data_IF_489184884980
#
_entry.id   IF_489184884980
#
_cell.length_a   1.000
_cell.length_b   1.000
_cell.length_c   1.000
_cell.angle_alpha   90.00
_cell.angle_beta   90.00
_cell.angle_gamma   90.00
#
_symmetry.space_group_name_H-M   'P 1'
#
loop_
_entity.id
_entity.type
_entity.pdbx_description
1 polymer ?
2 non-polymer ?
3 non-polymer ?
4 non-polymer ?
5 non-polymer ?
6 water ?
#
# COMPACT_ATOMS: atom_id res chain seq x y z
N UNK A 48 -10.58 21.78 15.19
CA UNK A 48 -9.28 21.10 15.14
C UNK A 48 -9.39 19.79 14.37
N UNK A 49 -8.33 19.41 13.66
CA UNK A 49 -8.37 18.18 12.87
C UNK A 49 -7.59 17.10 13.60
N UNK A 50 -8.22 15.94 13.79
CA UNK A 50 -7.62 14.82 14.55
C UNK A 50 -7.76 13.55 13.72
N UNK A 51 -6.61 13.01 13.29
CA UNK A 51 -6.61 11.82 12.46
C UNK A 51 -6.38 10.54 13.24
N UNK A 52 -7.05 9.46 12.79
CA UNK A 52 -6.76 8.12 13.24
C UNK A 52 -6.25 7.37 12.02
N UNK A 53 -4.97 6.98 12.01
CA UNK A 53 -4.39 6.18 10.93
C UNK A 53 -4.44 4.71 11.39
N UNK A 54 -5.23 3.88 10.71
CA UNK A 54 -5.35 2.45 11.04
C UNK A 54 -4.36 1.69 10.17
N UNK A 55 -3.17 1.40 10.73
CA UNK A 55 -2.08 0.77 9.99
C UNK A 55 -0.92 1.73 9.80
N UNK A 56 -0.51 2.38 10.88
CA UNK A 56 0.42 3.52 10.83
C UNK A 56 1.83 3.18 10.43
N UNK A 57 2.23 1.91 10.56
CA UNK A 57 3.56 1.52 10.13
C UNK A 57 3.55 0.88 8.73
N UNK A 58 2.41 0.95 8.06
CA UNK A 58 2.24 0.41 6.71
C UNK A 58 2.86 1.28 5.63
N UNK A 59 2.79 0.80 4.39
CA UNK A 59 3.41 1.57 3.30
C UNK A 59 2.67 2.88 3.03
N UNK A 60 1.33 2.93 3.23
CA UNK A 60 0.65 4.22 3.15
C UNK A 60 0.52 4.86 4.53
N UNK A 61 0.33 4.03 5.57
CA UNK A 61 0.25 4.57 6.94
C UNK A 61 1.47 5.41 7.30
N UNK A 62 2.67 4.96 6.90
CA UNK A 62 3.91 5.69 7.23
C UNK A 62 3.99 7.02 6.48
N UNK A 63 3.48 7.06 5.23
CA UNK A 63 3.41 8.32 4.46
C UNK A 63 2.37 9.27 5.08
N UNK A 64 1.21 8.75 5.50
CA UNK A 64 0.22 9.61 6.20
C UNK A 64 0.79 10.17 7.51
N UNK A 65 1.57 9.35 8.24
CA UNK A 65 2.16 9.76 9.51
C UNK A 65 3.16 10.91 9.29
N UNK A 66 3.87 10.91 8.16
CA UNK A 66 4.83 11.97 7.88
C UNK A 66 4.14 13.23 7.35
N UNK A 67 3.13 13.08 6.49
CA UNK A 67 2.48 14.23 5.85
C UNK A 67 1.41 14.91 6.66
N UNK A 68 0.54 14.18 7.36
CA UNK A 68 -0.52 14.85 8.13
C UNK A 68 -0.01 15.97 9.08
N UNK A 69 1.06 15.76 9.86
CA UNK A 69 1.49 16.81 10.80
C UNK A 69 2.21 18.03 10.19
N UNK A 70 2.50 18.02 8.87
CA UNK A 70 3.20 19.12 8.21
C UNK A 70 2.39 20.43 8.23
N UNK A 71 3.10 21.58 8.27
CA UNK A 71 2.47 22.91 8.31
C UNK A 71 1.58 23.23 7.10
N UNK A 72 2.00 22.86 5.87
CA UNK A 72 1.26 23.14 4.64
C UNK A 72 0.17 22.11 4.30
N UNK A 73 -0.10 21.14 5.20
CA UNK A 73 -1.14 20.15 4.93
C UNK A 73 -2.52 20.79 5.09
N UNK A 74 -3.43 20.59 4.11
CA UNK A 74 -4.78 21.16 4.24
C UNK A 74 -5.46 20.71 5.52
N UNK A 75 -6.22 21.63 6.15
CA UNK A 75 -6.98 21.43 7.38
C UNK A 75 -6.10 21.24 8.63
N UNK A 76 -4.81 21.57 8.49
CA UNK A 76 -3.87 21.51 9.59
C UNK A 76 -4.09 22.64 10.60
N UNK A 77 -3.49 22.56 11.81
CA UNK A 77 -2.59 21.51 12.28
C UNK A 77 -3.30 20.22 12.66
N UNK A 78 -2.77 19.11 12.21
CA UNK A 78 -3.37 17.82 12.51
C UNK A 78 -2.76 17.17 13.73
N UNK A 79 -3.62 16.68 14.62
CA UNK A 79 -3.22 15.81 15.74
C UNK A 79 -3.37 14.40 15.15
N UNK A 80 -2.44 13.46 15.45
CA UNK A 80 -2.50 12.14 14.81
C UNK A 80 -2.38 11.01 15.80
N UNK A 81 -3.30 10.04 15.73
CA UNK A 81 -3.21 8.77 16.43
C UNK A 81 -2.86 7.78 15.33
N UNK A 82 -1.96 6.84 15.64
CA UNK A 82 -1.59 5.80 14.69
C UNK A 82 -1.67 4.44 15.34
N UNK A 83 -2.36 3.48 14.70
CA UNK A 83 -2.58 2.15 15.25
C UNK A 83 -1.81 1.09 14.46
N UNK A 84 -1.21 0.11 15.18
CA UNK A 84 -0.60 -1.09 14.58
C UNK A 84 -0.43 -2.09 15.73
N UNK A 85 -0.13 -3.36 15.44
CA UNK A 85 0.02 -4.32 16.55
C UNK A 85 1.39 -4.32 17.19
N UNK A 86 2.44 -4.30 16.36
CA UNK A 86 3.81 -4.41 16.88
C UNK A 86 4.30 -3.18 17.64
N UNK A 87 5.37 -3.32 18.47
CA UNK A 87 5.97 -2.12 19.08
C UNK A 87 6.43 -1.18 17.96
N UNK A 88 6.41 0.12 18.24
CA UNK A 88 6.78 1.13 17.25
C UNK A 88 8.22 0.91 16.78
N UNK A 89 8.42 0.73 15.46
CA UNK A 89 9.80 0.54 14.94
C UNK A 89 10.53 1.88 14.80
N UNK A 90 11.87 1.82 14.82
CA UNK A 90 12.72 3.03 14.79
C UNK A 90 12.49 3.96 13.61
N UNK A 91 12.23 3.37 12.44
CA UNK A 91 12.03 4.12 11.20
C UNK A 91 10.70 4.85 11.13
N UNK A 92 9.83 4.68 12.13
CA UNK A 92 8.52 5.33 12.22
C UNK A 92 8.53 6.45 13.26
N UNK A 93 9.66 6.58 14.01
CA UNK A 93 9.82 7.56 15.09
C UNK A 93 10.04 9.01 14.62
N UNK A 94 10.46 9.23 13.37
CA UNK A 94 10.76 10.60 12.94
C UNK A 94 9.50 11.47 12.70
N UNK A 95 8.29 10.94 13.03
CA UNK A 95 6.98 11.58 12.86
C UNK A 95 6.33 11.89 14.23
N UNK A 96 5.65 13.04 14.41
CA UNK A 96 5.09 13.35 15.73
C UNK A 96 3.69 12.79 16.01
N UNK A 97 3.53 11.47 15.92
CA UNK A 97 2.24 10.81 16.11
C UNK A 97 2.08 10.15 17.51
N UNK A 98 0.81 9.94 17.94
CA UNK A 98 0.45 9.26 19.18
C UNK A 98 0.26 7.80 18.82
N UNK A 99 1.27 7.00 19.09
CA UNK A 99 1.26 5.59 18.70
C UNK A 99 0.46 4.75 19.68
N UNK A 100 -0.46 3.92 19.14
CA UNK A 100 -1.36 3.03 19.87
C UNK A 100 -1.22 1.59 19.40
N UNK A 101 -0.88 0.66 20.33
CA UNK A 101 -0.81 -0.73 19.96
C UNK A 101 -2.19 -1.33 20.09
N UNK A 102 -2.72 -1.89 18.99
CA UNK A 102 -4.08 -2.43 19.00
C UNK A 102 -4.24 -3.45 17.89
N UNK A 103 -4.86 -4.61 18.20
CA UNK A 103 -5.16 -5.61 17.18
C UNK A 103 -6.64 -5.43 16.87
N UNK A 104 -6.92 -4.82 15.70
CA UNK A 104 -8.30 -4.51 15.33
C UNK A 104 -9.11 -5.75 14.95
N UNK A 105 -8.48 -6.95 14.91
CA UNK A 105 -9.26 -8.19 14.71
C UNK A 105 -9.87 -8.62 16.07
N UNK A 106 -9.43 -7.97 17.17
CA UNK A 106 -9.90 -8.26 18.54
C UNK A 106 -10.89 -7.17 19.00
N UNK A 107 -12.22 -7.47 19.04
CA UNK A 107 -13.21 -6.44 19.43
C UNK A 107 -12.96 -5.83 20.82
N UNK A 108 -12.48 -6.64 21.79
CA UNK A 108 -12.20 -6.17 23.14
C UNK A 108 -11.02 -5.19 23.15
N UNK A 109 -9.93 -5.52 22.44
CA UNK A 109 -8.76 -4.65 22.34
C UNK A 109 -9.16 -3.35 21.62
N UNK A 110 -9.98 -3.45 20.55
CA UNK A 110 -10.45 -2.28 19.80
C UNK A 110 -11.29 -1.34 20.68
N UNK A 111 -12.19 -1.94 21.49
CA UNK A 111 -13.02 -1.20 22.43
C UNK A 111 -12.11 -0.50 23.44
N UNK A 112 -11.16 -1.24 24.02
CA UNK A 112 -10.23 -0.71 25.03
C UNK A 112 -9.36 0.44 24.54
N UNK A 113 -8.69 0.26 23.39
CA UNK A 113 -7.75 1.24 22.86
C UNK A 113 -8.36 2.42 22.16
N UNK A 114 -9.50 2.22 21.47
CA UNK A 114 -10.05 3.32 20.66
C UNK A 114 -11.16 4.13 21.33
N UNK A 115 -11.94 3.54 22.26
CA UNK A 115 -13.00 4.29 22.95
C UNK A 115 -12.52 5.59 23.67
N UNK A 116 -11.28 5.70 24.22
CA UNK A 116 -10.87 6.99 24.83
C UNK A 116 -10.56 8.12 23.84
N UNK A 117 -10.43 7.81 22.52
CA UNK A 117 -10.04 8.80 21.52
C UNK A 117 -11.27 9.49 20.93
N UNK A 118 -11.96 10.22 21.81
CA UNK A 118 -13.21 10.91 21.53
C UNK A 118 -13.06 12.13 20.62
N UNK A 119 -11.83 12.59 20.39
CA UNK A 119 -11.58 13.79 19.58
C UNK A 119 -11.35 13.52 18.07
N UNK A 120 -11.29 12.21 17.65
CA UNK A 120 -11.07 11.88 16.23
C UNK A 120 -12.09 12.60 15.32
N UNK A 121 -11.60 13.20 14.23
CA UNK A 121 -12.47 13.81 13.23
C UNK A 121 -12.37 13.07 11.88
N UNK A 122 -11.25 12.41 11.58
CA UNK A 122 -11.07 11.72 10.29
C UNK A 122 -10.34 10.39 10.48
N UNK A 123 -10.89 9.30 9.92
CA UNK A 123 -10.29 7.95 10.00
C UNK A 123 -9.68 7.68 8.64
N UNK A 124 -8.40 7.18 8.63
CA UNK A 124 -7.70 6.78 7.40
C UNK A 124 -7.39 5.31 7.58
N UNK A 125 -8.13 4.46 6.85
CA UNK A 125 -8.03 3.01 7.05
C UNK A 125 -7.13 2.40 5.99
N UNK A 126 -5.93 1.94 6.41
CA UNK A 126 -4.88 1.49 5.50
C UNK A 126 -4.25 0.19 6.03
N UNK A 127 -5.09 -0.87 6.13
CA UNK A 127 -4.58 -2.16 6.60
C UNK A 127 -5.40 -3.29 6.02
N UNK A 128 -4.90 -4.54 6.17
CA UNK A 128 -5.64 -5.73 5.72
C UNK A 128 -5.05 -6.95 6.32
N UNK A 129 -5.76 -8.06 6.17
CA UNK A 129 -5.34 -9.37 6.63
C UNK A 129 -5.39 -10.32 5.44
N UNK A 130 -4.29 -11.07 5.23
CA UNK A 130 -4.24 -12.05 4.13
C UNK A 130 -4.72 -13.40 4.65
N UNK A 131 -5.40 -14.15 3.77
CA UNK A 131 -5.90 -15.49 4.07
C UNK A 131 -5.77 -16.36 2.80
N UNK A 132 -5.93 -17.68 2.92
CA UNK A 132 -5.75 -18.55 1.76
C UNK A 132 -6.85 -18.45 0.69
N UNK A 133 -8.03 -17.96 1.07
CA UNK A 133 -9.11 -17.76 0.10
C UNK A 133 -9.71 -16.42 0.27
N UNK A 134 -10.32 -15.89 -0.79
CA UNK A 134 -11.02 -14.62 -0.71
C UNK A 134 -12.21 -14.68 0.26
N UNK A 135 -12.95 -15.82 0.32
CA UNK A 135 -14.05 -15.88 1.25
C UNK A 135 -13.55 -15.62 2.69
N UNK A 136 -12.37 -16.18 3.08
CA UNK A 136 -11.83 -15.94 4.42
C UNK A 136 -11.34 -14.49 4.51
N UNK A 137 -10.78 -13.94 3.42
CA UNK A 137 -10.38 -12.53 3.45
C UNK A 137 -11.61 -11.65 3.70
N UNK A 138 -12.77 -11.98 3.12
CA UNK A 138 -13.99 -11.18 3.33
C UNK A 138 -14.37 -11.21 4.79
N UNK A 139 -14.36 -12.39 5.39
CA UNK A 139 -14.69 -12.57 6.80
C UNK A 139 -13.72 -11.76 7.68
N UNK A 140 -12.40 -11.98 7.51
CA UNK A 140 -11.40 -11.32 8.37
C UNK A 140 -11.37 -9.81 8.21
N UNK A 141 -11.35 -9.35 6.97
CA UNK A 141 -11.26 -7.92 6.71
C UNK A 141 -12.53 -7.16 7.02
N UNK A 142 -13.67 -7.80 6.84
CA UNK A 142 -14.94 -7.18 7.21
C UNK A 142 -15.00 -7.00 8.73
N UNK A 143 -14.56 -8.02 9.50
CA UNK A 143 -14.55 -7.91 10.98
C UNK A 143 -13.61 -6.80 11.47
N UNK A 144 -12.44 -6.67 10.85
CA UNK A 144 -11.46 -5.64 11.23
C UNK A 144 -12.04 -4.24 11.05
N UNK A 145 -12.62 -3.97 9.86
CA UNK A 145 -13.19 -2.65 9.63
C UNK A 145 -14.41 -2.40 10.53
N UNK A 146 -15.28 -3.42 10.68
CA UNK A 146 -16.45 -3.33 11.55
C UNK A 146 -16.03 -3.04 13.03
N UNK A 147 -14.97 -3.71 13.53
CA UNK A 147 -14.51 -3.51 14.92
C UNK A 147 -14.10 -2.06 15.15
N UNK A 148 -13.38 -1.45 14.18
CA UNK A 148 -12.98 -0.04 14.29
C UNK A 148 -14.19 0.90 14.25
N UNK A 149 -15.00 0.79 13.20
CA UNK A 149 -16.13 1.71 12.99
C UNK A 149 -17.19 1.58 14.05
N UNK A 150 -17.43 0.38 14.58
CA UNK A 150 -18.43 0.21 15.65
C UNK A 150 -18.08 0.95 16.93
N UNK A 151 -16.78 1.17 17.17
CA UNK A 151 -16.26 1.86 18.35
C UNK A 151 -16.13 3.37 18.07
N UNK A 152 -15.45 3.73 16.96
CA UNK A 152 -15.19 5.14 16.66
C UNK A 152 -16.48 5.96 16.42
N UNK A 153 -17.42 5.45 15.62
CA UNK A 153 -18.60 6.25 15.26
C UNK A 153 -19.39 6.76 16.50
N UNK A 154 -19.85 5.89 17.41
CA UNK A 154 -20.60 6.39 18.59
C UNK A 154 -19.77 7.14 19.63
N UNK A 155 -18.43 6.96 19.64
CA UNK A 155 -17.59 7.61 20.66
C UNK A 155 -16.95 8.93 20.21
N UNK A 156 -17.06 9.27 18.92
CA UNK A 156 -16.42 10.47 18.38
C UNK A 156 -17.47 11.42 17.83
N UNK A 157 -18.00 12.33 18.66
CA UNK A 157 -19.06 13.22 18.18
C UNK A 157 -18.70 14.17 17.04
N UNK A 158 -17.40 14.47 16.83
CA UNK A 158 -16.94 15.37 15.77
C UNK A 158 -16.39 14.61 14.57
N UNK A 159 -16.72 13.29 14.45
CA UNK A 159 -16.24 12.46 13.34
C UNK A 159 -16.88 12.95 12.05
N UNK A 160 -16.04 13.27 11.06
CA UNK A 160 -16.52 13.85 9.79
C UNK A 160 -16.35 12.93 8.62
N UNK A 161 -15.29 12.11 8.60
CA UNK A 161 -15.01 11.32 7.40
C UNK A 161 -14.29 10.05 7.70
N UNK A 162 -14.57 9.03 6.89
CA UNK A 162 -13.87 7.74 6.89
C UNK A 162 -13.33 7.51 5.51
N UNK A 163 -12.00 7.38 5.38
CA UNK A 163 -11.35 7.11 4.12
C UNK A 163 -10.86 5.66 4.14
N UNK A 164 -11.32 4.85 3.18
CA UNK A 164 -10.97 3.45 3.10
C UNK A 164 -10.07 3.18 1.91
N UNK A 165 -8.90 2.57 2.16
CA UNK A 165 -8.02 2.20 1.05
C UNK A 165 -8.34 0.77 0.61
N UNK A 166 -8.58 0.60 -0.70
CA UNK A 166 -8.74 -0.73 -1.30
C UNK A 166 -7.68 -0.82 -2.41
N UNK A 167 -8.06 -1.10 -3.64
CA UNK A 167 -7.03 -1.24 -4.67
C UNK A 167 -7.59 -1.74 -5.98
N UNK A 168 -6.68 -1.93 -6.96
CA UNK A 168 -7.05 -2.33 -8.34
C UNK A 168 -7.63 -3.73 -8.42
N UNK A 169 -7.45 -4.56 -7.38
CA UNK A 169 -8.10 -5.88 -7.41
C UNK A 169 -9.63 -5.74 -7.32
N UNK A 170 -10.15 -4.54 -7.06
CA UNK A 170 -11.61 -4.31 -7.18
C UNK A 170 -12.04 -4.69 -8.62
N UNK A 171 -11.17 -4.40 -9.62
CA UNK A 171 -11.47 -4.64 -11.05
C UNK A 171 -10.83 -5.92 -11.57
N UNK A 172 -9.64 -6.26 -11.03
CA UNK A 172 -8.89 -7.42 -11.52
C UNK A 172 -9.33 -8.75 -10.92
N UNK A 173 -9.90 -8.68 -9.73
CA UNK A 173 -10.31 -9.86 -8.98
C UNK A 173 -9.31 -10.21 -7.90
N UNK A 174 -9.71 -11.12 -7.02
CA UNK A 174 -8.80 -11.57 -5.94
C UNK A 174 -7.53 -12.21 -6.47
N UNK A 175 -6.48 -12.32 -5.60
CA UNK A 175 -5.22 -12.89 -6.06
C UNK A 175 -5.39 -14.20 -6.82
N UNK A 176 -6.22 -15.12 -6.31
CA UNK A 176 -6.31 -16.46 -6.89
C UNK A 176 -7.22 -16.52 -8.11
N UNK A 177 -7.79 -15.35 -8.53
CA UNK A 177 -8.56 -15.30 -9.76
C UNK A 177 -7.93 -14.39 -10.79
N UNK A 178 -6.89 -13.61 -10.45
CA UNK A 178 -6.28 -12.75 -11.49
C UNK A 178 -5.84 -13.61 -12.68
N UNK A 179 -6.21 -13.17 -13.88
CA UNK A 179 -5.85 -13.84 -15.12
C UNK A 179 -6.75 -15.00 -15.50
N UNK A 180 -7.68 -15.36 -14.60
CA UNK A 180 -8.55 -16.54 -14.79
C UNK A 180 -9.97 -16.17 -15.09
N UNK A 181 -10.30 -14.87 -15.05
CA UNK A 181 -11.67 -14.42 -15.20
C UNK A 181 -11.79 -13.31 -16.24
N UNK A 182 -13.03 -13.07 -16.71
CA UNK A 182 -13.22 -11.93 -17.62
C UNK A 182 -13.36 -10.68 -16.76
N UNK A 183 -12.54 -9.65 -17.06
CA UNK A 183 -12.70 -8.41 -16.35
C UNK A 183 -13.18 -7.38 -17.35
N UNK A 184 -13.49 -6.17 -16.85
CA UNK A 184 -13.80 -5.05 -17.73
C UNK A 184 -12.50 -4.74 -18.51
N UNK A 185 -12.60 -4.15 -19.69
CA UNK A 185 -11.41 -3.83 -20.45
C UNK A 185 -10.75 -2.58 -19.83
N UNK A 186 -9.42 -2.62 -19.63
CA UNK A 186 -8.73 -1.42 -19.15
C UNK A 186 -8.76 -0.31 -20.21
N UNK A 187 -8.56 0.97 -19.80
CA UNK A 187 -8.24 1.43 -18.44
C UNK A 187 -9.44 1.37 -17.51
N UNK A 188 -9.23 0.88 -16.29
CA UNK A 188 -10.36 0.78 -15.38
C UNK A 188 -10.85 2.13 -14.87
N UNK A 189 -12.18 2.28 -14.85
CA UNK A 189 -12.89 3.47 -14.31
C UNK A 189 -13.72 3.00 -13.14
N UNK A 190 -14.06 3.93 -12.26
CA UNK A 190 -14.54 3.57 -10.91
C UNK A 190 -15.93 3.01 -10.66
N UNK A 191 -16.89 3.39 -11.48
CA UNK A 191 -18.30 3.18 -11.18
C UNK A 191 -19.06 2.26 -12.14
N UNK A 192 -18.38 1.29 -12.70
CA UNK A 192 -19.03 0.25 -13.50
C UNK A 192 -19.31 -0.92 -12.56
N UNK A 193 -20.16 -1.87 -12.98
CA UNK A 193 -20.48 -2.99 -12.10
C UNK A 193 -19.29 -3.77 -11.57
N UNK A 194 -19.47 -4.27 -10.36
CA UNK A 194 -18.49 -5.13 -9.71
C UNK A 194 -18.43 -6.47 -10.44
N UNK A 195 -17.31 -7.19 -10.29
CA UNK A 195 -17.18 -8.57 -10.81
C UNK A 195 -18.13 -9.44 -9.99
N UNK A 196 -18.60 -10.55 -10.60
CA UNK A 196 -19.51 -11.46 -9.92
C UNK A 196 -18.75 -12.55 -9.17
N UNK A 197 -17.79 -12.11 -8.35
CA UNK A 197 -16.97 -12.98 -7.50
C UNK A 197 -16.77 -12.27 -6.18
N UNK A 198 -16.71 -13.05 -5.08
CA UNK A 198 -16.44 -12.45 -3.76
C UNK A 198 -15.17 -11.62 -3.80
N UNK A 199 -15.14 -10.53 -3.03
CA UNK A 199 -13.95 -9.68 -3.01
C UNK A 199 -14.04 -8.93 -1.69
N UNK A 200 -12.99 -8.98 -0.88
CA UNK A 200 -13.09 -8.34 0.44
C UNK A 200 -13.26 -6.82 0.33
N UNK A 201 -12.89 -6.24 -0.82
CA UNK A 201 -13.15 -4.81 -1.00
C UNK A 201 -14.65 -4.54 -1.12
N UNK A 202 -15.42 -5.48 -1.73
CA UNK A 202 -16.85 -5.27 -1.87
C UNK A 202 -17.49 -5.39 -0.49
N UNK A 203 -17.04 -6.38 0.30
CA UNK A 203 -17.52 -6.59 1.66
C UNK A 203 -17.27 -5.31 2.46
N UNK A 204 -16.06 -4.74 2.35
CA UNK A 204 -15.71 -3.56 3.13
C UNK A 204 -16.50 -2.35 2.66
N UNK A 205 -16.66 -2.14 1.33
CA UNK A 205 -17.45 -0.99 0.88
C UNK A 205 -18.87 -1.08 1.39
N UNK A 206 -19.49 -2.27 1.28
CA UNK A 206 -20.88 -2.41 1.71
C UNK A 206 -21.04 -2.14 3.20
N UNK A 207 -20.08 -2.62 4.01
CA UNK A 207 -20.09 -2.38 5.45
C UNK A 207 -19.93 -0.88 5.74
N UNK A 208 -19.01 -0.21 5.01
CA UNK A 208 -18.75 1.22 5.17
C UNK A 208 -20.01 2.03 4.90
N UNK A 209 -20.75 1.71 3.82
CA UNK A 209 -21.96 2.45 3.46
C UNK A 209 -23.04 2.30 4.54
N UNK A 210 -23.15 1.09 5.11
CA UNK A 210 -24.12 0.87 6.18
C UNK A 210 -23.67 1.61 7.47
N UNK A 211 -22.35 1.59 7.77
CA UNK A 211 -21.82 2.26 8.97
C UNK A 211 -22.05 3.77 8.99
N UNK A 212 -21.82 4.48 7.87
CA UNK A 212 -21.97 5.93 7.82
C UNK A 212 -23.40 6.38 8.08
N UNK A 213 -24.37 5.48 7.83
CA UNK A 213 -25.80 5.77 8.10
C UNK A 213 -26.04 6.03 9.58
N UNK A 214 -25.11 5.60 10.46
CA UNK A 214 -25.25 5.80 11.90
C UNK A 214 -25.08 7.25 12.39
N UNK A 215 -24.44 8.11 11.57
CA UNK A 215 -24.14 9.49 11.94
C UNK A 215 -24.41 10.48 10.81
N UNK A 216 -25.30 11.44 11.06
CA UNK A 216 -25.65 12.48 10.08
C UNK A 216 -24.43 13.30 9.73
N UNK A 217 -24.21 13.49 8.43
CA UNK A 217 -23.11 14.26 7.89
C UNK A 217 -21.78 13.53 7.79
N UNK A 218 -21.73 12.26 8.25
CA UNK A 218 -20.50 11.46 8.15
C UNK A 218 -20.35 11.04 6.67
N UNK A 219 -19.22 11.39 6.06
CA UNK A 219 -18.97 11.05 4.66
C UNK A 219 -17.89 10.00 4.56
N UNK A 220 -17.75 9.43 3.36
CA UNK A 220 -16.75 8.40 3.14
C UNK A 220 -16.04 8.61 1.81
N UNK A 221 -14.88 8.00 1.68
CA UNK A 221 -14.19 7.90 0.41
C UNK A 221 -13.51 6.56 0.30
N UNK A 222 -13.32 6.10 -0.94
CA UNK A 222 -12.60 4.86 -1.21
C UNK A 222 -11.45 5.23 -2.16
N UNK A 223 -10.28 4.63 -1.94
CA UNK A 223 -9.06 4.94 -2.71
C UNK A 223 -8.51 3.65 -3.26
N UNK A 224 -8.37 3.58 -4.59
CA UNK A 224 -7.95 2.34 -5.24
C UNK A 224 -6.60 2.43 -5.94
N UNK A 225 -5.51 2.30 -5.18
CA UNK A 225 -4.20 2.32 -5.83
C UNK A 225 -3.91 1.03 -6.59
N UNK A 226 -2.92 1.11 -7.47
CA UNK A 226 -2.27 -0.05 -8.08
C UNK A 226 -1.10 -0.46 -7.18
N UNK A 227 -0.06 -1.05 -7.77
CA UNK A 227 1.10 -1.48 -6.98
C UNK A 227 1.75 -0.26 -6.36
N UNK A 228 2.01 -0.29 -5.04
CA UNK A 228 2.49 0.91 -4.35
C UNK A 228 4.00 0.98 -4.32
N UNK A 229 4.54 2.16 -4.63
CA UNK A 229 5.97 2.43 -4.42
C UNK A 229 6.07 3.29 -3.18
N UNK A 230 6.72 2.77 -2.15
CA UNK A 230 6.78 3.50 -0.89
C UNK A 230 7.82 2.89 0.01
N UNK A 231 7.75 3.28 1.28
CA UNK A 231 8.65 2.81 2.30
C UNK A 231 7.89 2.23 3.46
N UNK A 232 8.27 1.00 3.83
CA UNK A 232 7.78 0.31 5.03
C UNK A 232 8.34 -1.10 5.13
N UNK A 233 9.36 -1.27 5.96
CA UNK A 233 9.93 -2.61 6.19
C UNK A 233 8.95 -3.59 6.88
N UNK A 234 7.74 -3.13 7.28
CA UNK A 234 6.72 -4.01 7.89
C UNK A 234 5.54 -4.30 6.94
N UNK A 235 5.53 -3.71 5.74
CA UNK A 235 4.42 -3.86 4.82
C UNK A 235 4.29 -5.29 4.29
N UNK A 236 3.05 -5.76 4.12
CA UNK A 236 2.82 -7.08 3.53
C UNK A 236 2.93 -7.09 2.01
N UNK A 237 2.97 -5.88 1.36
CA UNK A 237 2.98 -5.74 -0.10
C UNK A 237 3.91 -4.57 -0.43
N UNK A 238 5.21 -4.82 -0.47
CA UNK A 238 6.15 -3.74 -0.70
C UNK A 238 7.10 -4.10 -1.82
N UNK A 239 6.71 -3.73 -3.03
CA UNK A 239 7.48 -4.12 -4.20
C UNK A 239 8.87 -3.50 -4.21
N UNK A 240 8.97 -2.19 -3.96
CA UNK A 240 10.28 -1.56 -3.97
C UNK A 240 11.22 -2.12 -2.90
N UNK A 241 10.72 -2.27 -1.67
CA UNK A 241 11.56 -2.80 -0.61
C UNK A 241 12.08 -4.21 -0.94
N UNK A 242 11.20 -5.04 -1.52
CA UNK A 242 11.56 -6.42 -1.87
C UNK A 242 12.58 -6.46 -3.00
N UNK A 243 12.39 -5.62 -4.03
CA UNK A 243 13.34 -5.58 -5.14
C UNK A 243 14.69 -5.07 -4.69
N UNK A 244 14.72 -4.12 -3.75
CA UNK A 244 16.00 -3.63 -3.20
C UNK A 244 16.76 -4.77 -2.52
N UNK A 245 16.05 -5.61 -1.73
CA UNK A 245 16.71 -6.71 -1.02
C UNK A 245 17.25 -7.71 -2.06
N UNK A 246 16.46 -8.02 -3.12
CA UNK A 246 16.95 -8.91 -4.17
C UNK A 246 18.21 -8.33 -4.83
N UNK A 247 18.18 -7.02 -5.16
CA UNK A 247 19.35 -6.41 -5.77
C UNK A 247 20.58 -6.47 -4.83
N UNK A 248 20.38 -6.24 -3.52
CA UNK A 248 21.49 -6.26 -2.55
C UNK A 248 22.11 -7.67 -2.47
N UNK A 249 21.25 -8.71 -2.54
CA UNK A 249 21.72 -10.10 -2.49
C UNK A 249 22.52 -10.41 -3.77
N UNK A 250 22.03 -9.96 -4.97
CA UNK A 250 22.76 -10.15 -6.22
C UNK A 250 24.13 -9.48 -6.14
N UNK A 251 24.19 -8.24 -5.58
CA UNK A 251 25.45 -7.50 -5.45
C UNK A 251 26.43 -8.25 -4.57
N UNK A 252 25.93 -8.74 -3.43
CA UNK A 252 26.75 -9.48 -2.48
C UNK A 252 27.33 -10.75 -3.12
N UNK A 253 26.50 -11.46 -3.88
CA UNK A 253 26.89 -12.74 -4.48
C UNK A 253 27.63 -12.60 -5.82
N UNK A 254 27.74 -11.37 -6.32
CA UNK A 254 28.36 -11.09 -7.62
C UNK A 254 27.56 -11.70 -8.75
N UNK A 255 26.22 -11.66 -8.63
CA UNK A 255 25.30 -12.25 -9.60
C UNK A 255 24.57 -11.19 -10.41
N UNK A 256 24.09 -11.57 -11.60
CA UNK A 256 23.33 -10.70 -12.48
C UNK A 256 21.96 -10.45 -11.88
N UNK A 257 21.43 -9.22 -12.01
CA UNK A 257 20.08 -8.90 -11.55
C UNK A 257 19.11 -9.44 -12.60
N UNK A 258 18.77 -10.74 -12.50
CA UNK A 258 17.88 -11.37 -13.49
C UNK A 258 16.46 -10.92 -13.26
N UNK A 259 15.64 -10.88 -14.31
CA UNK A 259 14.27 -10.39 -14.15
C UNK A 259 13.32 -11.53 -13.79
N UNK A 260 12.70 -11.47 -12.58
CA UNK A 260 11.82 -12.56 -12.16
C UNK A 260 10.37 -12.21 -12.49
N UNK A 261 10.05 -12.25 -13.77
CA UNK A 261 8.69 -11.93 -14.19
C UNK A 261 8.41 -12.35 -15.61
N UNK A 262 7.22 -11.96 -16.10
CA UNK A 262 6.74 -12.36 -17.42
C UNK A 262 7.07 -11.34 -18.50
N UNK A 263 6.86 -11.73 -19.80
CA UNK A 263 7.16 -10.82 -20.91
C UNK A 263 6.30 -9.57 -20.85
N UNK A 264 4.98 -9.71 -20.55
CA UNK A 264 4.08 -8.55 -20.50
C UNK A 264 4.50 -7.56 -19.42
N UNK A 265 5.06 -8.06 -18.30
CA UNK A 265 5.54 -7.16 -17.24
C UNK A 265 6.84 -6.50 -17.67
N UNK A 266 7.65 -7.18 -18.48
CA UNK A 266 8.90 -6.60 -18.96
C UNK A 266 8.69 -5.50 -20.00
N UNK A 267 7.96 -5.82 -21.10
CA UNK A 267 7.79 -5.08 -22.34
C UNK A 267 6.49 -4.35 -22.50
N UNK A 268 5.48 -4.74 -21.72
CA UNK A 268 4.18 -4.09 -21.85
C UNK A 268 4.20 -2.84 -20.97
N UNK A 269 3.14 -2.03 -21.02
CA UNK A 269 3.11 -0.87 -20.13
C UNK A 269 2.72 -1.27 -18.74
N UNK A 270 3.25 -0.54 -17.76
CA UNK A 270 2.87 -0.68 -16.36
C UNK A 270 2.61 0.71 -15.79
N UNK A 271 2.01 0.73 -14.60
CA UNK A 271 1.90 1.98 -13.84
C UNK A 271 2.10 1.59 -12.37
N UNK A 272 2.04 2.60 -11.50
CA UNK A 272 2.17 2.35 -10.08
C UNK A 272 1.58 3.54 -9.34
N UNK A 273 1.54 3.43 -8.01
CA UNK A 273 0.94 4.43 -7.13
C UNK A 273 1.93 4.82 -6.05
N UNK A 274 2.44 6.06 -6.08
CA UNK A 274 3.41 6.53 -5.08
C UNK A 274 2.73 6.69 -3.74
N UNK A 275 3.36 6.19 -2.64
CA UNK A 275 2.70 6.20 -1.35
C UNK A 275 2.42 7.60 -0.83
N UNK A 276 3.29 8.58 -1.13
CA UNK A 276 3.01 9.95 -0.67
C UNK A 276 1.85 10.52 -1.47
N UNK A 277 1.78 10.23 -2.78
CA UNK A 277 0.64 10.70 -3.58
C UNK A 277 -0.65 10.06 -3.07
N UNK A 278 -0.60 8.76 -2.69
CA UNK A 278 -1.81 8.16 -2.12
C UNK A 278 -2.22 8.86 -0.82
N UNK A 279 -1.22 9.16 0.05
CA UNK A 279 -1.53 9.85 1.30
C UNK A 279 -2.19 11.23 0.99
N UNK A 280 -1.65 11.95 -0.01
CA UNK A 280 -2.22 13.26 -0.41
C UNK A 280 -3.66 13.07 -0.91
N UNK A 281 -3.93 11.96 -1.60
CA UNK A 281 -5.24 11.66 -2.17
C UNK A 281 -6.25 11.34 -1.07
N UNK A 282 -5.80 10.61 -0.03
CA UNK A 282 -6.66 10.37 1.16
C UNK A 282 -7.01 11.71 1.81
N UNK A 283 -6.00 12.59 2.01
CA UNK A 283 -6.25 13.87 2.69
C UNK A 283 -7.21 14.75 1.87
N UNK A 284 -6.93 14.85 0.54
CA UNK A 284 -7.80 15.62 -0.34
C UNK A 284 -9.25 15.14 -0.25
N UNK A 285 -9.49 13.82 -0.40
CA UNK A 285 -10.89 13.36 -0.34
C UNK A 285 -11.53 13.54 1.02
N UNK A 286 -10.70 13.53 2.10
CA UNK A 286 -11.22 13.70 3.44
C UNK A 286 -11.61 15.13 3.76
N UNK A 287 -11.05 16.13 3.02
CA UNK A 287 -11.33 17.53 3.35
C UNK A 287 -12.12 18.28 2.27
N UNK A 288 -12.06 17.83 0.99
CA UNK A 288 -12.76 18.51 -0.09
C UNK A 288 -14.22 18.09 -0.14
N UNK A 289 -15.15 19.03 0.08
CA UNK A 289 -16.57 18.63 0.06
C UNK A 289 -17.05 18.12 -1.28
N UNK A 290 -16.38 18.53 -2.38
CA UNK A 290 -16.78 18.10 -3.70
C UNK A 290 -16.31 16.68 -4.03
N UNK A 291 -15.49 16.06 -3.14
CA UNK A 291 -15.03 14.68 -3.29
C UNK A 291 -15.82 13.71 -2.43
N UNK A 292 -16.79 14.19 -1.62
CA UNK A 292 -17.48 13.35 -0.66
C UNK A 292 -18.22 12.18 -1.28
N UNK A 293 -18.19 11.04 -0.56
CA UNK A 293 -19.01 9.86 -0.87
C UNK A 293 -18.73 9.33 -2.28
N UNK A 294 -17.45 9.16 -2.57
CA UNK A 294 -17.03 8.68 -3.88
C UNK A 294 -15.83 7.75 -3.77
N UNK A 295 -15.73 6.79 -4.71
CA UNK A 295 -14.55 5.95 -4.85
C UNK A 295 -13.70 6.57 -5.97
N UNK A 296 -12.39 6.55 -5.76
CA UNK A 296 -11.43 7.11 -6.70
C UNK A 296 -10.22 6.22 -6.87
N UNK A 297 -9.79 6.02 -8.11
CA UNK A 297 -8.50 5.43 -8.39
C UNK A 297 -7.41 6.41 -7.93
N UNK A 298 -6.18 5.89 -7.68
CA UNK A 298 -5.05 6.77 -7.41
C UNK A 298 -3.77 6.15 -7.92
N UNK A 299 -3.36 6.57 -9.11
CA UNK A 299 -2.11 6.17 -9.75
C UNK A 299 -1.37 7.46 -10.18
N UNK A 300 -0.12 7.30 -10.62
CA UNK A 300 0.81 8.42 -10.75
C UNK A 300 0.61 9.37 -11.91
N UNK A 301 -0.19 9.02 -12.93
CA UNK A 301 -0.40 9.91 -14.07
C UNK A 301 0.57 9.67 -15.22
N UNK A 302 1.37 8.60 -15.13
CA UNK A 302 2.26 8.22 -16.23
C UNK A 302 2.31 6.72 -16.33
N UNK A 303 3.05 6.22 -17.32
CA UNK A 303 3.27 4.79 -17.48
C UNK A 303 4.74 4.55 -17.61
N UNK A 304 5.16 3.30 -17.43
CA UNK A 304 6.57 2.95 -17.62
C UNK A 304 6.68 1.51 -18.07
N UNK A 305 7.92 1.05 -18.33
CA UNK A 305 8.18 -0.35 -18.61
C UNK A 305 9.21 -0.87 -17.63
N UNK A 306 9.00 -2.10 -17.11
CA UNK A 306 10.02 -2.69 -16.22
C UNK A 306 11.34 -2.87 -16.96
N UNK A 307 11.32 -3.03 -18.28
CA UNK A 307 12.56 -3.16 -19.07
C UNK A 307 13.44 -1.92 -18.79
N UNK A 308 12.82 -0.73 -18.63
CA UNK A 308 13.57 0.51 -18.35
C UNK A 308 13.90 0.59 -16.83
N UNK A 309 12.90 0.37 -15.97
CA UNK A 309 13.17 0.50 -14.53
C UNK A 309 14.16 -0.52 -14.00
N UNK A 310 14.30 -1.69 -14.70
CA UNK A 310 15.29 -2.68 -14.27
C UNK A 310 16.70 -2.08 -14.32
N UNK A 311 17.00 -1.25 -15.36
CA UNK A 311 18.29 -0.58 -15.51
C UNK A 311 18.51 0.38 -14.35
N UNK A 312 17.42 1.06 -13.92
CA UNK A 312 17.48 2.00 -12.79
C UNK A 312 17.81 1.28 -11.49
N UNK A 313 17.11 0.16 -11.25
CA UNK A 313 17.31 -0.65 -10.05
C UNK A 313 18.74 -1.16 -10.00
N UNK A 314 19.22 -1.69 -11.13
CA UNK A 314 20.57 -2.25 -11.18
C UNK A 314 21.60 -1.14 -10.92
N UNK A 315 21.42 0.04 -11.54
CA UNK A 315 22.37 1.15 -11.35
C UNK A 315 22.44 1.57 -9.84
N UNK A 316 21.27 1.58 -9.17
CA UNK A 316 21.23 2.00 -7.76
C UNK A 316 21.95 1.05 -6.81
N UNK A 317 22.17 -0.22 -7.23
CA UNK A 317 22.89 -1.19 -6.41
C UNK A 317 24.26 -1.61 -7.02
N UNK A 318 24.66 -1.01 -8.16
CA UNK A 318 25.96 -1.32 -8.77
C UNK A 318 26.06 -2.75 -9.25
N UNK A 319 24.93 -3.28 -9.74
CA UNK A 319 24.88 -4.69 -10.21
C UNK A 319 24.69 -4.74 -11.70
N UNK A 320 25.17 -5.82 -12.33
CA UNK A 320 24.95 -5.98 -13.77
C UNK A 320 23.46 -6.23 -13.99
N UNK A 321 22.88 -5.49 -14.95
CA UNK A 321 21.47 -5.58 -15.26
C UNK A 321 21.20 -6.76 -16.18
N UNK A 322 20.32 -7.65 -15.76
CA UNK A 322 19.87 -8.75 -16.58
C UNK A 322 18.66 -8.32 -17.39
N UNK A 323 18.08 -9.27 -18.09
CA UNK A 323 16.90 -8.97 -18.90
C UNK A 323 15.98 -10.15 -18.89
N UNK A 324 14.71 -9.91 -19.20
CA UNK A 324 13.73 -10.98 -19.34
C UNK A 324 14.30 -12.04 -20.29
N UNK A 325 14.17 -13.30 -19.92
CA UNK A 325 14.63 -14.43 -20.73
C UNK A 325 13.46 -15.35 -20.95
N UNK A 326 13.08 -15.54 -22.22
CA UNK A 326 11.99 -16.42 -22.60
C UNK A 326 12.29 -17.84 -22.09
N UNK A 327 11.31 -18.44 -21.41
CA UNK A 327 11.39 -19.79 -20.87
C UNK A 327 12.04 -19.97 -19.51
N UNK A 328 12.60 -18.90 -18.92
CA UNK A 328 13.25 -19.04 -17.61
C UNK A 328 12.25 -19.16 -16.46
N UNK A 329 11.08 -18.47 -16.55
CA UNK A 329 10.00 -18.46 -15.56
C UNK A 329 10.53 -18.32 -14.13
N UNK A 330 11.40 -17.33 -13.94
CA UNK A 330 12.08 -17.08 -12.69
C UNK A 330 11.15 -16.56 -11.61
N UNK A 331 11.22 -17.19 -10.41
CA UNK A 331 10.42 -16.81 -9.24
C UNK A 331 11.35 -16.45 -8.09
N UNK A 332 11.14 -15.28 -7.44
CA UNK A 332 11.97 -14.92 -6.29
C UNK A 332 11.71 -15.81 -5.11
N UNK A 333 10.46 -16.27 -4.92
CA UNK A 333 10.12 -17.13 -3.79
C UNK A 333 11.00 -18.40 -3.81
N UNK A 334 11.33 -18.88 -5.01
CA UNK A 334 12.21 -20.04 -5.21
C UNK A 334 13.70 -19.64 -5.19
N UNK A 335 14.11 -18.57 -5.92
CA UNK A 335 15.52 -18.13 -5.95
C UNK A 335 16.04 -17.76 -4.57
N UNK A 336 15.19 -17.15 -3.76
CA UNK A 336 15.60 -16.61 -2.46
C UNK A 336 15.42 -17.57 -1.30
N UNK A 337 14.96 -18.80 -1.56
CA UNK A 337 14.81 -19.81 -0.51
C UNK A 337 16.19 -20.04 0.15
N UNK A 338 16.21 -20.06 1.48
CA UNK A 338 17.41 -20.30 2.29
C UNK A 338 18.45 -19.19 2.28
N UNK A 339 18.05 -17.96 1.89
CA UNK A 339 19.01 -16.86 1.84
C UNK A 339 19.16 -16.06 3.15
N UNK A 340 18.52 -16.51 4.26
CA UNK A 340 18.64 -15.82 5.57
C UNK A 340 20.10 -15.62 6.01
N UNK A 341 21.01 -16.63 5.91
CA UNK A 341 22.40 -16.38 6.34
C UNK A 341 23.11 -15.34 5.47
N UNK A 342 22.80 -15.32 4.16
CA UNK A 342 23.35 -14.33 3.22
C UNK A 342 22.85 -12.92 3.67
N UNK A 343 21.54 -12.80 4.00
CA UNK A 343 21.00 -11.52 4.47
C UNK A 343 21.68 -11.06 5.77
N UNK A 344 21.89 -11.98 6.74
CA UNK A 344 22.56 -11.63 8.01
C UNK A 344 23.97 -11.07 7.74
N UNK A 345 24.67 -11.66 6.75
CA UNK A 345 26.02 -11.28 6.35
C UNK A 345 26.00 -9.87 5.72
N UNK A 346 25.05 -9.61 4.81
CA UNK A 346 24.92 -8.28 4.19
C UNK A 346 24.61 -7.25 5.26
N UNK A 347 23.69 -7.57 6.21
CA UNK A 347 23.34 -6.66 7.31
C UNK A 347 24.61 -6.31 8.13
N UNK A 348 25.38 -7.32 8.50
CA UNK A 348 26.60 -7.14 9.32
C UNK A 348 27.67 -6.37 8.57
N UNK A 349 27.96 -6.75 7.32
CA UNK A 349 29.03 -6.11 6.54
C UNK A 349 28.75 -4.68 6.17
N UNK A 350 27.46 -4.33 6.00
CA UNK A 350 27.07 -2.97 5.58
C UNK A 350 26.51 -2.07 6.71
N UNK A 351 26.56 -2.56 7.95
CA UNK A 351 26.07 -1.84 9.13
C UNK A 351 24.60 -1.49 9.01
N UNK A 352 23.80 -2.45 8.50
CA UNK A 352 22.39 -2.18 8.33
C UNK A 352 21.59 -2.38 9.60
N UNK A 353 20.34 -1.85 9.61
CA UNK A 353 19.40 -2.11 10.69
C UNK A 353 19.13 -3.63 10.67
N UNK A 354 18.97 -4.23 11.84
CA UNK A 354 18.73 -5.67 11.87
C UNK A 354 17.31 -6.00 11.46
N UNK A 355 17.15 -6.62 10.25
CA UNK A 355 15.82 -7.00 9.81
C UNK A 355 15.75 -8.48 9.49
N UNK A 356 14.54 -9.05 9.59
CA UNK A 356 14.28 -10.43 9.21
C UNK A 356 13.97 -10.40 7.71
N UNK A 357 14.61 -11.28 6.97
CA UNK A 357 14.42 -11.38 5.53
C UNK A 357 12.95 -11.52 5.14
N UNK A 358 12.15 -12.34 5.88
CA UNK A 358 10.73 -12.54 5.60
C UNK A 358 9.87 -11.31 5.84
N UNK A 359 10.35 -10.35 6.63
CA UNK A 359 9.57 -9.12 6.83
C UNK A 359 9.89 -8.07 5.75
N UNK A 360 11.18 -7.88 5.44
CA UNK A 360 11.64 -6.87 4.48
C UNK A 360 11.51 -7.30 3.02
N UNK A 361 11.35 -8.60 2.78
CA UNK A 361 11.25 -9.04 1.40
C UNK A 361 10.08 -9.99 1.29
N UNK A 362 9.00 -9.51 0.67
CA UNK A 362 7.77 -10.29 0.49
C UNK A 362 7.82 -10.90 -0.93
N UNK A 363 8.64 -11.96 -1.07
CA UNK A 363 8.91 -12.56 -2.38
C UNK A 363 7.66 -12.96 -3.14
N UNK A 364 6.68 -13.54 -2.43
CA UNK A 364 5.45 -13.99 -3.09
C UNK A 364 4.74 -12.85 -3.80
N UNK A 365 4.80 -11.64 -3.19
CA UNK A 365 4.11 -10.47 -3.72
C UNK A 365 4.84 -9.93 -4.94
N UNK A 366 6.20 -9.88 -4.88
CA UNK A 366 6.93 -9.44 -6.08
C UNK A 366 6.62 -10.42 -7.23
N UNK A 367 6.60 -11.74 -6.96
CA UNK A 367 6.27 -12.69 -8.02
C UNK A 367 4.86 -12.47 -8.52
N UNK A 368 3.92 -12.22 -7.61
CA UNK A 368 2.52 -12.02 -8.03
C UNK A 368 2.37 -10.81 -8.93
N UNK A 369 3.13 -9.74 -8.70
CA UNK A 369 3.08 -8.52 -9.52
C UNK A 369 3.73 -8.78 -10.86
N UNK A 370 4.95 -9.28 -10.84
CA UNK A 370 5.76 -9.35 -12.05
C UNK A 370 5.38 -10.49 -12.97
N UNK A 371 4.56 -11.45 -12.50
CA UNK A 371 4.19 -12.58 -13.35
C UNK A 371 2.90 -12.33 -14.15
N UNK A 372 2.36 -11.10 -14.12
CA UNK A 372 1.16 -10.77 -14.84
C UNK A 372 1.31 -9.48 -15.65
N UNK A 373 0.49 -9.30 -16.70
CA UNK A 373 0.43 -7.97 -17.34
C UNK A 373 -0.18 -6.99 -16.33
N UNK A 374 0.18 -5.70 -16.46
CA UNK A 374 -0.32 -4.65 -15.57
C UNK A 374 -1.40 -3.85 -16.29
N UNK A 375 -2.70 -4.14 -16.08
CA UNK A 375 -3.76 -3.34 -16.71
C UNK A 375 -3.78 -1.96 -16.13
N UNK A 376 -3.95 -0.96 -17.00
CA UNK A 376 -3.90 0.44 -16.54
C UNK A 376 -5.24 0.89 -15.99
N UNK A 377 -5.20 2.00 -15.20
CA UNK A 377 -6.45 2.56 -14.74
C UNK A 377 -6.54 4.02 -15.19
N UNK A 378 -7.68 4.64 -14.91
CA UNK A 378 -7.93 6.01 -15.32
C UNK A 378 -7.90 6.96 -14.13
N UNK A 379 -7.28 8.14 -14.29
CA UNK A 379 -7.32 9.20 -13.27
C UNK A 379 -8.32 10.30 -13.66
N UNK A 380 -9.16 10.08 -14.68
CA UNK A 380 -10.10 11.14 -15.05
C UNK A 380 -11.04 11.52 -13.93
N UNK A 381 -11.60 10.54 -13.20
CA UNK A 381 -12.57 10.98 -12.16
C UNK A 381 -11.89 11.84 -11.07
N UNK A 382 -10.69 11.45 -10.62
CA UNK A 382 -9.98 12.25 -9.62
C UNK A 382 -9.70 13.65 -10.15
N UNK A 383 -9.17 13.74 -11.40
CA UNK A 383 -8.83 15.05 -11.97
C UNK A 383 -10.08 15.91 -12.18
N UNK A 384 -11.19 15.30 -12.63
CA UNK A 384 -12.44 16.05 -12.85
C UNK A 384 -13.01 16.57 -11.53
N UNK A 385 -12.63 15.93 -10.39
CA UNK A 385 -13.03 16.36 -9.05
C UNK A 385 -12.00 17.33 -8.43
N UNK A 386 -10.95 17.67 -9.17
CA UNK A 386 -9.97 18.67 -8.78
C UNK A 386 -8.66 18.16 -8.20
N UNK A 387 -8.45 16.83 -8.17
CA UNK A 387 -7.20 16.30 -7.65
C UNK A 387 -6.23 16.19 -8.81
N UNK A 388 -5.25 17.13 -8.86
CA UNK A 388 -4.28 17.16 -9.95
C UNK A 388 -2.89 16.69 -9.52
N UNK A 389 -2.79 16.00 -8.39
CA UNK A 389 -1.50 15.49 -7.97
C UNK A 389 -1.02 14.40 -8.90
N UNK A 390 0.30 14.30 -9.10
CA UNK A 390 0.87 13.28 -9.96
C UNK A 390 2.27 12.99 -9.44
N UNK A 391 2.91 11.94 -9.95
CA UNK A 391 4.33 11.72 -9.73
C UNK A 391 4.94 11.19 -11.00
N UNK A 392 6.18 11.61 -11.25
CA UNK A 392 7.03 11.02 -12.29
C UNK A 392 7.47 9.67 -11.66
N UNK A 393 7.01 8.55 -12.26
CA UNK A 393 7.26 7.24 -11.64
C UNK A 393 8.72 6.83 -11.56
N UNK A 394 9.53 7.19 -12.55
CA UNK A 394 10.97 6.84 -12.47
C UNK A 394 11.59 7.59 -11.28
N UNK A 395 11.30 8.91 -11.15
CA UNK A 395 11.88 9.68 -10.05
C UNK A 395 11.40 9.15 -8.72
N UNK A 396 10.13 8.72 -8.66
CA UNK A 396 9.52 8.12 -7.47
C UNK A 396 10.24 6.81 -7.10
N UNK A 397 10.48 5.93 -8.10
CA UNK A 397 11.19 4.69 -7.83
C UNK A 397 12.54 4.97 -7.19
N UNK A 398 13.31 5.91 -7.76
CA UNK A 398 14.64 6.23 -7.18
C UNK A 398 14.47 6.78 -5.75
N UNK A 399 13.49 7.66 -5.53
CA UNK A 399 13.25 8.24 -4.21
C UNK A 399 12.99 7.15 -3.16
N UNK A 400 12.15 6.14 -3.50
CA UNK A 400 11.81 5.09 -2.53
C UNK A 400 12.96 4.09 -2.34
N UNK A 401 13.74 3.81 -3.42
CA UNK A 401 14.93 2.99 -3.25
C UNK A 401 15.85 3.75 -2.26
N UNK A 402 16.01 5.05 -2.49
CA UNK A 402 16.96 5.81 -1.69
C UNK A 402 16.51 5.98 -0.26
N UNK A 403 15.19 5.92 0.02
CA UNK A 403 14.72 6.02 1.40
C UNK A 403 15.06 4.70 2.13
N UNK A 404 14.91 3.56 1.44
CA UNK A 404 15.29 2.28 2.06
C UNK A 404 16.81 2.28 2.39
N UNK A 405 17.63 2.92 1.52
CA UNK A 405 19.06 3.05 1.79
C UNK A 405 19.28 4.02 2.95
N UNK A 406 18.52 5.14 2.99
CA UNK A 406 18.74 6.19 4.01
C UNK A 406 18.44 5.68 5.43
N UNK A 407 17.45 4.78 5.57
CA UNK A 407 17.12 4.19 6.87
C UNK A 407 17.91 2.91 7.13
N UNK A 408 18.94 2.66 6.31
CA UNK A 408 19.88 1.54 6.48
C UNK A 408 19.16 0.20 6.44
N UNK A 409 18.11 0.09 5.61
CA UNK A 409 17.46 -1.21 5.46
C UNK A 409 18.22 -2.04 4.44
N UNK A 410 18.76 -1.37 3.40
CA UNK A 410 19.56 -2.01 2.36
C UNK A 410 20.84 -1.20 2.18
N UNK A 411 21.90 -1.78 1.57
CA UNK A 411 23.14 -1.01 1.37
C UNK A 411 23.00 0.10 0.33
#
# INVERSE_FOLDING_TARGET
MGHHHHHHDYDIPTTENLYFQGMSWWWAGAIGAAKKRSDEDEALPKHSSVALIVGVTGIVGNSLAEILPLADTPSGPWKVYGVARRPRPAWNEDNPINYIRCDISDPKDTQEKLSPLTDITHVFYVTWANRSTEVERCEANGKMLKNVLDVVIPNCPDLKHISLQTGRKHYMGPFELIGKIETHDPPFTEDLPRLKFDNFYYTQEDLLFEEVEKKEGLTWSVHRPGNIFGFSPYSMMNLVGTLCVYAAICKHEGKVLRFPGCKAAWDGYSDCSDADLIAEHHIWAAVDPYAKNEAFNVSNGDVFKWKHFWKVLAEQFGVECGEYEEGENLKLQDLMKGKEPVWEEIVRENGLASTNLEDVAVWWFSDAVLDIPCPLDSMNKSKEHGFLGFRNSKNSFISWIDKAKAYKIVP
#
